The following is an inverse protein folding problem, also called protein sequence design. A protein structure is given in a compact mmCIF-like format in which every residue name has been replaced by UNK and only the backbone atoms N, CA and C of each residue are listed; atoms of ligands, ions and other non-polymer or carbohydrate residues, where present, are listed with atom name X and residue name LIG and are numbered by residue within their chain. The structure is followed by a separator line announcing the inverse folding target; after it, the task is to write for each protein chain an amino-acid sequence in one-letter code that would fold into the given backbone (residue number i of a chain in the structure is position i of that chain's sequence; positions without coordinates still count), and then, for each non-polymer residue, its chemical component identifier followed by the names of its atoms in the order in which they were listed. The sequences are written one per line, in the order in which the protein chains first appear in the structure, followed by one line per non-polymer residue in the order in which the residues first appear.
data_IF_448425319350
#
_entry.id   IF_448425319350
#
_cell.length_a   1.000
_cell.length_b   1.000
_cell.length_c   1.000
_cell.angle_alpha   90.00
_cell.angle_beta   90.00
_cell.angle_gamma   90.00
#
_symmetry.space_group_name_H-M   'P 1'
#
loop_
_entity.id
_entity.type
_entity.pdbx_description
1 polymer ?
#
# COMPACT_ATOMS: atom_id res chain seq x y z
N UNK A 1 -23.88 -34.98 -2.44
CA UNK A 1 -23.88 -33.21 -2.26
C UNK A 1 -22.92 -32.47 -1.20
N UNK A 2 -22.08 -32.24 -1.97
CA UNK A 2 -20.87 -31.28 -0.74
C UNK A 2 -20.62 -30.22 -1.58
N UNK A 3 -21.17 -29.06 -1.67
CA UNK A 3 -20.83 -27.68 -2.51
C UNK A 3 -19.15 -27.50 -2.06
N UNK A 4 -18.13 -27.56 -3.59
CA UNK A 4 -16.98 -26.91 -3.44
C UNK A 4 -17.54 -25.51 -3.84
N UNK A 5 -17.48 -25.00 -2.49
CA UNK A 5 -17.25 -23.31 -2.62
C UNK A 5 -15.81 -22.83 -3.07
N UNK A 6 -15.73 -23.03 -4.77
CA UNK A 6 -14.92 -22.43 -5.18
C UNK A 6 -14.92 -20.94 -4.91
N UNK A 7 -14.57 -20.13 -3.93
CA UNK A 7 -14.29 -18.85 -4.44
C UNK A 7 -12.82 -18.76 -4.45
N UNK A 8 -11.80 -19.54 -5.17
CA UNK A 8 -11.18 -19.12 -5.58
C UNK A 8 -11.26 -18.22 -6.99
N UNK A 9 -11.15 -16.56 -6.91
CA UNK A 9 -11.67 -15.91 -7.59
C UNK A 9 -10.63 -16.13 -9.20
N UNK A 10 -11.03 -16.69 -10.07
CA UNK A 10 -10.25 -17.25 -11.63
C UNK A 10 -9.46 -15.82 -11.88
N UNK A 11 -10.17 -14.27 -11.91
CA UNK A 11 -9.75 -12.90 -12.35
C UNK A 11 -8.51 -12.89 -11.63
N UNK A 12 -7.69 -13.36 -11.11
CA UNK A 12 -6.89 -13.33 -10.03
C UNK A 12 -5.72 -14.02 -10.85
N UNK A 13 -5.61 -15.19 -10.75
CA UNK A 13 -4.79 -16.20 -12.02
C UNK A 13 -4.35 -15.72 -13.09
N UNK A 14 -5.88 -15.27 -13.96
CA UNK A 14 -5.11 -14.50 -15.32
C UNK A 14 -4.84 -13.38 -15.33
N UNK A 15 -4.94 -12.06 -14.52
CA UNK A 15 -4.75 -11.21 -14.30
C UNK A 15 -2.92 -11.26 -13.33
N UNK A 16 -2.48 -12.00 -12.72
CA UNK A 16 -1.33 -12.00 -12.34
C UNK A 16 -0.31 -12.75 -13.58
N UNK A 17 -0.97 -13.51 -14.56
CA UNK A 17 0.08 -14.21 -15.39
C UNK A 17 -0.14 -13.01 -17.15
N UNK A 18 -0.63 -11.72 -16.91
CA UNK A 18 -0.88 -10.61 -17.63
C UNK A 18 -0.29 -9.43 -16.61
N UNK A 19 -0.17 -9.27 -15.59
CA UNK A 19 0.96 -8.22 -14.36
C UNK A 19 2.40 -8.69 -15.29
N UNK A 20 2.71 -10.02 -15.41
CA UNK A 20 4.18 -10.38 -15.45
C UNK A 20 4.47 -10.24 -17.10
N UNK A 21 3.62 -9.97 -17.99
CA UNK A 21 3.94 -9.48 -19.08
C UNK A 21 3.61 -7.84 -19.43
N UNK A 22 3.11 -7.56 -18.47
CA UNK A 22 2.71 -5.80 -18.93
C UNK A 22 3.89 -4.93 -17.57
N UNK A 23 4.42 -5.94 -16.38
CA UNK A 23 5.50 -4.85 -15.63
C UNK A 23 6.78 -5.00 -16.36
N UNK A 24 6.90 -5.87 -18.04
CA UNK A 24 7.68 -5.54 -19.06
C UNK A 24 8.34 -4.09 -19.78
N UNK A 25 6.76 -3.52 -19.58
CA UNK A 25 6.58 -2.53 -20.24
C UNK A 25 6.92 -1.08 -19.19
N UNK A 26 7.18 0.28 -20.42
CA UNK A 26 7.19 1.67 -19.56
C UNK A 26 5.58 1.93 -19.11
N UNK A 27 5.73 2.09 -17.85
CA UNK A 27 3.64 3.08 -17.44
C UNK A 27 2.66 1.45 -17.44
N UNK A 28 3.23 0.06 -17.60
CA UNK A 28 2.40 -1.25 -16.98
C UNK A 28 2.08 -0.87 -15.73
N UNK A 29 2.60 -0.60 -14.67
CA UNK A 29 1.99 -0.15 -13.32
C UNK A 29 0.68 0.73 -13.15
N UNK A 30 0.64 1.58 -13.89
CA UNK A 30 -0.47 2.19 -13.67
C UNK A 30 -1.58 1.80 -14.51
N UNK A 31 -1.71 0.69 -15.56
CA UNK A 31 -2.53 0.30 -16.08
C UNK A 31 -3.28 -0.67 -15.57
N UNK A 32 -2.14 -1.91 -15.05
CA UNK A 32 -2.59 -2.82 -13.75
C UNK A 32 -3.26 -1.90 -12.81
N UNK A 33 -2.98 -0.90 -12.16
CA UNK A 33 -4.06 -0.64 -11.03
C UNK A 33 -5.31 -0.19 -12.01
N UNK A 34 -5.13 0.35 -13.08
CA UNK A 34 -6.58 0.35 -13.35
C UNK A 34 -7.40 -0.36 -13.95
N UNK A 35 -6.84 -1.38 -14.30
CA UNK A 35 -7.39 -2.67 -14.48
C UNK A 35 -8.07 -3.29 -13.50
N UNK A 36 -7.43 -2.98 -12.19
CA UNK A 36 -7.61 -3.64 -11.08
C UNK A 36 -9.02 -3.22 -10.66
N UNK A 37 -9.31 -2.22 -11.17
CA UNK A 37 -10.53 -0.95 -10.78
C UNK A 37 -10.35 -0.20 -9.65
N UNK A 38 -9.08 0.47 -9.76
CA UNK A 38 -8.40 2.00 -8.54
C UNK A 38 -9.24 2.49 -9.05
N UNK A 39 -10.09 2.99 -8.18
CA UNK A 39 -10.59 4.63 -8.29
C UNK A 39 -9.61 5.84 -7.18
N UNK A 40 -9.93 6.88 -7.52
CA UNK A 40 -9.23 8.29 -7.02
C UNK A 40 -8.03 8.04 -6.77
N UNK A 41 -7.30 7.65 -7.54
CA UNK A 41 -5.53 7.29 -7.65
C UNK A 41 -5.34 8.68 -6.92
N UNK A 42 -4.31 8.58 -6.84
CA UNK A 42 -3.63 10.08 -6.29
C UNK A 42 -2.59 9.63 -6.13
N UNK A 43 -1.12 10.44 -7.01
CA UNK A 43 0.51 10.61 -6.11
C UNK A 43 0.08 11.19 -4.95
N UNK A 44 1.06 10.42 -4.04
CA UNK A 44 1.22 11.25 -2.59
C UNK A 44 2.33 11.91 -2.54
N UNK A 45 3.72 11.52 -2.69
CA UNK A 45 5.00 12.08 -2.61
C UNK A 45 6.11 10.80 -3.53
N UNK A 46 7.70 11.41 -3.39
CA UNK A 46 8.96 11.04 -3.80
C UNK A 46 8.91 10.88 -2.16
N UNK A 47 9.70 9.64 -1.53
CA UNK A 47 10.20 9.47 -0.45
C UNK A 47 11.46 9.21 -0.49
N UNK A 48 12.68 9.32 0.18
CA UNK A 48 13.72 8.87 0.40
C UNK A 48 13.64 8.24 1.78
N UNK A 49 14.45 6.92 1.45
CA UNK A 49 14.27 5.95 2.46
C UNK A 49 15.33 5.94 3.46
N UNK A 50 14.86 6.67 5.09
CA UNK A 50 15.93 6.60 5.81
C UNK A 50 16.47 5.29 6.30
N UNK A 51 17.49 5.74 7.43
CA UNK A 51 18.27 4.26 7.99
C UNK A 51 17.08 3.50 8.91
N UNK A 52 16.13 4.19 9.27
CA UNK A 52 15.03 3.60 10.37
C UNK A 52 13.62 2.96 9.68
N UNK A 53 13.62 3.48 7.95
CA UNK A 53 12.91 2.74 7.11
C UNK A 53 13.63 1.65 6.08
N UNK A 54 15.26 1.73 6.51
CA UNK A 54 15.36 0.06 5.89
C UNK A 54 15.85 -0.83 7.00
N UNK A 55 16.19 -0.56 8.47
CA UNK A 55 16.06 -0.97 9.45
C UNK A 55 15.11 -2.46 9.98
N UNK A 56 15.40 -3.63 9.58
CA UNK A 56 14.36 -4.90 10.11
C UNK A 56 14.09 -4.89 10.90
N UNK A 57 14.72 -4.58 12.22
CA UNK A 57 14.10 -4.80 13.26
C UNK A 57 13.17 -3.65 13.69
N UNK A 58 13.13 -2.26 13.04
CA UNK A 58 11.52 -1.50 12.99
C UNK A 58 10.59 -1.75 12.57
N UNK A 59 10.56 -2.55 11.03
CA UNK A 59 9.51 -2.76 10.49
C UNK A 59 8.54 -1.91 10.39
N UNK A 60 9.44 -0.70 9.98
CA UNK A 60 8.09 0.53 9.64
C UNK A 60 8.54 0.99 8.46
N UNK A 61 7.54 1.98 7.56
CA UNK A 61 7.79 3.07 6.94
C UNK A 61 7.44 4.34 8.00
N UNK A 62 8.13 5.29 7.59
CA UNK A 62 7.44 6.59 8.23
C UNK A 62 7.16 7.83 7.45
N UNK A 63 5.72 7.85 7.18
CA UNK A 63 5.35 8.60 5.95
C UNK A 63 5.46 10.42 6.33
N UNK A 64 5.90 11.44 5.68
CA UNK A 64 6.16 12.45 5.67
C UNK A 64 4.43 13.54 5.83
N UNK A 65 4.47 13.95 6.72
CA UNK A 65 3.01 14.16 7.39
C UNK A 65 2.10 15.08 6.52
N UNK A 66 2.68 16.56 6.11
CA UNK A 66 2.10 17.14 5.26
C UNK A 66 1.76 16.35 3.93
N UNK A 67 2.36 15.58 3.48
CA UNK A 67 1.66 14.96 2.66
C UNK A 67 0.84 13.96 2.31
N UNK A 68 0.43 13.15 3.55
CA UNK A 68 -0.54 12.04 4.13
C UNK A 68 -1.70 13.44 3.87
N UNK A 69 -1.39 14.59 4.95
CA UNK A 69 -2.76 15.63 5.25
C UNK A 69 -2.98 16.10 4.21
N UNK A 70 -2.41 15.89 3.26
CA UNK A 70 -3.25 16.77 1.73
C UNK A 70 -3.61 15.86 0.77
N UNK A 71 -2.86 14.53 0.34
CA UNK A 71 -3.53 13.53 -0.06
C UNK A 71 -4.01 12.35 0.31
N UNK A 72 -3.88 12.25 1.61
CA UNK A 72 -4.47 10.72 1.93
C UNK A 72 -5.67 11.26 2.78
N UNK A 73 -5.61 11.48 3.87
CA UNK A 73 -6.51 11.88 5.15
C UNK A 73 -7.81 13.09 4.19
N UNK A 74 -7.86 13.47 3.08
CA UNK A 74 -9.23 13.67 3.01
C UNK A 74 -9.68 12.56 2.06
N UNK A 75 -9.43 11.28 1.77
CA UNK A 75 -9.91 10.43 0.96
C UNK A 75 -10.67 9.62 2.13
N UNK A 76 -10.10 9.45 3.31
CA UNK A 76 -10.67 8.63 4.41
C UNK A 76 -11.75 8.98 4.53
N UNK A 77 -12.77 7.99 5.16
CA UNK A 77 -13.77 8.15 6.14
C UNK A 77 -14.08 8.46 7.25
N UNK A 78 -14.98 9.05 8.12
CA UNK A 78 -14.50 9.32 9.61
C UNK A 78 -14.20 7.65 10.56
N UNK A 79 -14.55 7.02 10.40
CA UNK A 79 -14.12 5.66 10.58
C UNK A 79 -12.64 4.83 10.74
N UNK A 80 -12.31 5.30 9.52
CA UNK A 80 -11.07 5.15 8.90
C UNK A 80 -9.79 6.54 10.17
N UNK A 81 -10.39 7.39 9.63
CA UNK A 81 -9.66 8.65 10.26
C UNK A 81 -9.53 8.09 11.56
N UNK A 82 -10.74 8.27 12.47
CA UNK A 82 -10.87 7.65 14.02
C UNK A 82 -9.25 6.32 14.17
N UNK A 83 -9.66 5.32 13.62
CA UNK A 83 -9.02 4.18 13.17
C UNK A 83 -7.57 4.21 13.42
N UNK A 84 -6.78 4.95 12.60
CA UNK A 84 -5.80 5.47 12.70
C UNK A 84 -5.05 6.55 13.48
N UNK A 85 -5.70 7.10 14.02
CA UNK A 85 -5.42 7.70 15.49
C UNK A 85 -5.65 7.16 16.89
N UNK A 86 -6.05 5.59 16.18
CA UNK A 86 -6.84 4.76 17.75
C UNK A 86 -5.11 4.31 18.59
N UNK A 87 -5.52 4.54 19.39
CA UNK A 87 -3.95 4.79 21.05
C UNK A 87 -3.93 3.26 20.61
N UNK A 88 -2.86 2.72 21.26
CA UNK A 88 -2.37 1.42 21.80
C UNK A 88 -2.31 0.29 20.60
N UNK A 89 -2.53 -0.84 20.82
CA UNK A 89 -1.88 -2.24 20.03
C UNK A 89 -3.49 -2.76 19.28
N UNK A 90 -4.95 -2.02 19.16
CA UNK A 90 -5.96 -2.46 18.56
C UNK A 90 -6.21 -1.43 17.28
N UNK A 91 -5.02 0.08 17.10
CA UNK A 91 -5.92 1.15 16.03
C UNK A 91 -4.96 0.76 15.16
N UNK A 92 -5.31 1.08 14.40
CA UNK A 92 -4.50 1.17 13.04
C UNK A 92 -5.56 0.88 11.54
N UNK A 93 -5.35 1.12 10.64
CA UNK A 93 -6.23 1.17 9.69
C UNK A 93 -5.11 -0.22 8.95
N UNK A 94 -5.97 -1.47 8.81
CA UNK A 94 -5.65 -1.86 7.72
C UNK A 94 -5.36 -1.98 6.28
N UNK A 95 -4.54 -1.93 5.00
CA UNK A 95 -4.51 -1.79 3.85
C UNK A 95 -3.38 -2.72 2.96
N UNK A 96 -3.74 -2.93 2.30
CA UNK A 96 -2.93 -3.46 0.91
C UNK A 96 -1.80 -2.81 0.31
N UNK A 97 -1.03 -3.25 0.08
CA UNK A 97 -0.19 -2.22 -0.20
C UNK A 97 0.26 -3.01 -2.03
N UNK A 98 0.76 -2.32 -3.24
CA UNK A 98 1.45 -3.12 -4.08
C UNK A 98 2.61 -2.83 -4.21
N UNK A 99 3.86 -3.90 -4.32
CA UNK A 99 4.94 -3.23 -5.39
C UNK A 99 5.10 -3.46 -6.34
N UNK A 100 6.48 -2.80 -7.29
CA UNK A 100 6.28 -2.56 -8.73
C UNK A 100 6.41 -4.33 -9.74
N UNK A 101 6.55 -5.16 -8.85
CA UNK A 101 6.38 -6.70 -9.64
C UNK A 101 5.26 -7.16 -9.42
N UNK A 102 4.40 -6.38 -9.10
CA UNK A 102 2.66 -6.44 -8.62
C UNK A 102 2.46 -7.14 -7.72
N UNK A 103 3.29 -7.78 -6.79
CA UNK A 103 3.16 -8.57 -5.21
C UNK A 103 2.09 -7.70 -4.59
N UNK A 104 1.41 -8.24 -3.99
CA UNK A 104 0.29 -7.89 -2.50
C UNK A 104 1.59 -7.85 -1.37
N UNK A 105 0.66 -7.10 -0.52
CA UNK A 105 1.65 -7.01 0.75
C UNK A 105 0.32 -6.36 2.04
N UNK A 106 -0.01 -7.05 3.12
CA UNK A 106 -0.45 -6.60 4.68
C UNK A 106 0.62 -5.53 5.23
N UNK A 107 -0.03 -4.22 5.17
CA UNK A 107 0.29 -3.33 5.67
C UNK A 107 -1.06 -2.74 7.07
N UNK A 108 -0.63 -2.09 7.87
CA UNK A 108 -1.58 -1.48 8.64
C UNK A 108 -0.87 0.12 8.75
N UNK A 109 -1.88 0.76 8.12
CA UNK A 109 -1.50 2.74 8.57
C UNK A 109 -2.14 3.16 9.35
N UNK A 110 -1.68 4.01 10.49
CA UNK A 110 -1.29 4.53 11.22
C UNK A 110 -0.81 6.07 11.95
N UNK A 111 -1.11 6.33 12.84
CA UNK A 111 -0.84 8.07 13.31
C UNK A 111 0.06 7.03 14.56
N UNK A 112 1.43 7.80 14.47
CA UNK A 112 1.87 7.75 16.34
C UNK A 112 2.01 9.17 16.60
N UNK A 113 1.25 9.48 17.66
CA UNK A 113 1.51 10.71 18.42
C UNK A 113 2.70 11.21 19.06
N UNK A 114 3.40 10.07 19.47
CA UNK A 114 5.03 10.22 20.15
C UNK A 114 5.86 10.56 19.02
N UNK A 115 5.60 10.11 17.80
CA UNK A 115 6.78 10.80 16.75
C UNK A 115 5.81 11.76 15.61
N UNK A 116 4.73 12.18 15.62
CA UNK A 116 4.20 13.14 15.12
C UNK A 116 4.06 12.50 13.87
N UNK A 117 3.79 11.52 13.16
CA UNK A 117 3.92 11.01 12.09
C UNK A 117 3.12 9.75 11.45
N UNK A 118 2.97 9.92 10.55
CA UNK A 118 2.20 8.98 9.98
C UNK A 118 3.14 7.50 9.72
N UNK A 119 2.70 6.44 9.62
CA UNK A 119 3.44 4.80 9.71
C UNK A 119 2.58 4.30 8.70
N UNK A 120 3.28 3.19 7.65
CA UNK A 120 3.19 2.13 7.29
C UNK A 120 4.16 0.42 8.07
N UNK A 121 2.87 -0.10 8.69
CA UNK A 121 3.83 -1.53 9.73
C UNK A 121 3.47 -2.70 9.42
N UNK A 122 3.66 -3.59 9.99
CA UNK A 122 3.17 -5.26 9.74
C UNK A 122 4.11 -5.67 8.48
N UNK A 123 4.25 -5.95 7.13
CA UNK A 123 5.37 -6.22 6.43
C UNK A 123 5.98 -5.47 5.90
N UNK A 124 6.19 -4.18 6.37
CA UNK A 124 7.30 -3.53 6.01
C UNK A 124 8.71 -3.83 5.08
N UNK A 125 9.44 -4.38 6.44
CA UNK A 125 10.47 -5.54 6.25
C UNK A 125 10.35 -6.31 5.09
N UNK A 126 9.44 -6.96 5.12
CA UNK A 126 9.11 -8.14 4.07
C UNK A 126 9.16 -7.55 2.62
N UNK A 127 8.39 -6.72 2.34
CA UNK A 127 8.92 -5.66 1.43
C UNK A 127 9.85 -5.20 0.54
N UNK A 128 10.89 -4.48 1.75
CA UNK A 128 12.24 -4.30 2.09
C UNK A 128 13.28 -5.27 1.49
N UNK A 129 13.05 -6.64 1.54
CA UNK A 129 13.78 -7.75 1.73
C UNK A 129 13.32 -8.30 0.06
N UNK A 130 12.39 -8.40 -0.11
CA UNK A 130 11.97 -8.56 -1.61
C UNK A 130 11.89 -8.17 -2.98
N UNK A 131 12.13 -6.30 -2.61
CA UNK A 131 12.27 -5.46 -3.35
C UNK A 131 13.50 -5.20 -3.55
N UNK A 132 14.39 -5.08 -2.51
CA UNK A 132 16.02 -4.95 -2.43
C UNK A 132 16.30 -2.94 -2.75
N UNK A 133 15.00 -2.64 -1.98
CA UNK A 133 14.90 -1.00 -2.45
C UNK A 133 16.48 -0.21 -1.61
N UNK A 134 16.95 0.56 -2.48
CA UNK A 134 18.44 1.11 -1.82
C UNK A 134 18.14 2.71 -1.28
N UNK A 135 17.07 3.73 -2.31
CA UNK A 135 16.88 4.84 -2.17
C UNK A 135 15.71 5.56 -2.41
N UNK A 136 14.93 6.39 -3.28
CA UNK A 136 13.72 7.30 -3.53
C UNK A 136 12.54 5.70 -3.92
N UNK A 137 11.62 6.27 -3.18
CA UNK A 137 10.31 5.32 -3.68
C UNK A 137 9.54 6.66 -4.20
N UNK A 138 8.94 6.59 -4.73
CA UNK A 138 7.28 6.58 -5.28
C UNK A 138 6.09 6.16 -4.76
N UNK A 139 5.22 7.03 -4.02
CA UNK A 139 4.40 6.58 -3.32
C UNK A 139 3.12 7.34 -4.10
N UNK A 140 1.55 6.04 -4.54
CA UNK A 140 0.74 6.60 -4.57
C UNK A 140 -0.35 5.94 -3.81
N UNK A 141 -1.69 6.61 -3.63
CA UNK A 141 -2.60 6.10 -2.88
C UNK A 141 -4.16 5.90 -3.66
N UNK A 142 -4.87 4.85 -4.00
CA UNK A 142 -6.34 4.83 -4.10
C UNK A 142 -6.92 3.84 -3.45
N UNK A 143 -8.23 3.82 -4.34
CA UNK A 143 -9.47 2.92 -3.61
C UNK A 143 -9.61 2.03 -4.23
N UNK A 144 -9.75 1.14 -3.71
CA UNK A 144 -10.31 -0.50 -4.59
C UNK A 144 -11.35 -0.09 -5.20
N UNK A 145 -12.34 -0.51 -6.42
CA UNK A 145 -13.13 -0.42 -7.06
C UNK A 145 -14.59 -0.77 -6.58
N UNK A 146 -14.62 -2.44 -5.71
CA UNK A 146 -15.64 -3.24 -5.78
C UNK A 146 -15.92 -2.92 -3.90
N UNK A 147 -15.14 -2.71 -3.62
CA UNK A 147 -14.96 -2.56 -1.64
C UNK A 147 -14.58 -1.43 -0.98
N UNK A 148 -14.50 -0.30 -1.69
CA UNK A 148 -13.67 0.83 -1.52
C UNK A 148 -12.95 1.04 -0.34
N UNK A 149 -11.72 -0.10 0.03
CA UNK A 149 -10.73 -0.01 0.45
C UNK A 149 -9.38 0.69 0.07
N UNK A 150 -8.57 1.63 1.16
CA UNK A 150 -7.36 2.77 0.65
C UNK A 150 -6.66 1.42 0.67
N UNK A 151 -5.60 1.85 -0.54
CA UNK A 151 -4.59 1.09 -0.82
C UNK A 151 -3.43 1.83 -0.80
N UNK A 152 -2.17 1.25 -0.85
CA UNK A 152 -0.83 1.97 -1.26
C UNK A 152 -0.57 1.42 -2.37
N UNK A 153 0.60 1.87 -3.30
CA UNK A 153 1.30 1.62 -4.42
C UNK A 153 2.82 1.94 -4.42
N UNK A 154 3.76 1.39 -4.43
CA UNK A 154 5.26 1.85 -4.45
C UNK A 154 5.84 1.40 -5.71
N UNK A 155 6.75 2.10 -5.75
CA UNK A 155 7.82 2.02 -6.85
C UNK A 155 9.12 2.53 -6.64
N UNK A 156 10.20 1.68 -6.80
CA UNK A 156 11.44 2.50 -7.39
C UNK A 156 11.69 3.15 -8.14
N UNK A 157 12.41 4.67 -7.38
CA UNK A 157 12.99 5.52 -8.59
C UNK A 157 14.48 5.31 -8.94
#
# INVERSE_FOLDING_TARGET
MGEITCTLDNSNLMLLAECACDASKDGGYFNTLKRLGARKMSHVCEKTLTNTDRDRHQNKLSLPKDFMEKHVIPFLTDDERKRITEKGKGGGLPVVAYDEAGRTWDLVFKFWDSSENYVLIKEWKNIMEANNWKHNLSLCTFRFGWNGELCFAFRSE
#
